data_IF_539394566835
#
_entry.id   IF_539394566835
#
_cell.length_a   1.000
_cell.length_b   1.000
_cell.length_c   1.000
_cell.angle_alpha   90.00
_cell.angle_beta   90.00
_cell.angle_gamma   90.00
#
_symmetry.space_group_name_H-M   'P 1'
#
loop_
_entity.id
_entity.type
_entity.pdbx_description
1 polymer ?
#
# COMPACT_ATOMS: atom_id res chain seq x y z
N UNK A 1 -7.15 16.74 9.87
CA UNK A 1 -7.98 16.65 8.81
C UNK A 1 -8.17 15.37 7.93
N UNK A 2 -7.14 15.19 7.40
CA UNK A 2 -7.58 13.60 6.16
C UNK A 2 -6.91 12.69 7.46
N UNK A 3 -6.67 12.64 8.41
CA UNK A 3 -6.59 11.19 9.71
C UNK A 3 -7.92 11.20 10.02
N UNK A 4 -8.74 12.18 10.39
CA UNK A 4 -9.57 12.48 11.18
C UNK A 4 -11.12 11.97 10.83
N UNK A 5 -11.04 12.45 9.26
CA UNK A 5 -12.02 11.55 8.13
C UNK A 5 -12.07 9.91 8.48
N UNK A 6 -10.78 9.71 8.13
CA UNK A 6 -10.25 7.89 8.46
C UNK A 6 -11.12 7.01 9.56
N UNK A 7 -10.84 7.92 10.71
CA UNK A 7 -11.19 7.82 11.37
C UNK A 7 -13.04 7.45 11.89
N UNK A 8 -13.17 8.91 10.97
CA UNK A 8 -14.84 8.96 11.56
C UNK A 8 -15.58 7.70 10.60
N UNK A 9 -14.97 7.58 9.57
CA UNK A 9 -15.41 6.77 8.36
C UNK A 9 -15.56 5.39 9.03
N UNK A 10 -14.10 4.78 9.35
CA UNK A 10 -13.85 3.38 10.10
C UNK A 10 -15.60 3.29 11.26
N UNK A 11 -15.20 4.38 12.18
CA UNK A 11 -16.37 3.83 13.25
C UNK A 11 -17.85 3.53 12.62
N UNK A 12 -18.06 5.06 11.46
CA UNK A 12 -19.54 5.00 10.96
C UNK A 12 -19.35 3.44 10.63
N UNK A 13 -18.49 2.88 9.73
CA UNK A 13 -18.48 1.48 9.44
C UNK A 13 -19.09 0.64 10.07
N UNK A 14 -18.17 0.51 11.45
CA UNK A 14 -18.12 -0.44 12.43
C UNK A 14 -20.04 -0.34 12.94
N UNK A 15 -20.74 0.80 13.32
CA UNK A 15 -21.45 1.07 13.68
C UNK A 15 -22.97 0.61 12.68
N UNK A 16 -22.44 0.68 11.24
CA UNK A 16 -23.34 -0.05 10.24
C UNK A 16 -23.38 -1.51 10.13
N UNK A 17 -22.19 -2.20 10.54
CA UNK A 17 -22.07 -3.39 10.57
C UNK A 17 -22.85 -4.08 11.65
N UNK A 18 -22.55 -3.24 12.77
CA UNK A 18 -23.70 -3.66 14.43
C UNK A 18 -24.85 -3.50 13.99
N UNK A 19 -25.37 -2.52 13.75
CA UNK A 19 -26.57 -2.10 12.78
C UNK A 19 -26.87 -3.34 12.04
N UNK A 20 -26.45 -4.27 10.64
CA UNK A 20 -27.07 -5.47 10.10
C UNK A 20 -27.19 -6.41 10.82
N UNK A 21 -26.20 -6.43 11.42
CA UNK A 21 -26.48 -7.65 12.87
C UNK A 21 -27.62 -7.76 13.16
N UNK A 22 -27.66 -6.56 13.78
CA UNK A 22 -29.21 -6.58 14.87
C UNK A 22 -30.15 -6.79 14.32
N UNK A 23 -30.55 -6.24 12.66
CA UNK A 23 -31.55 -6.44 11.32
C UNK A 23 -31.39 -7.74 10.75
N UNK A 24 -30.60 -8.62 11.32
CA UNK A 24 -30.42 -9.82 11.08
C UNK A 24 -29.72 -10.81 9.60
N UNK A 25 -29.11 -9.02 9.56
CA UNK A 25 -28.24 -9.50 7.83
C UNK A 25 -26.58 -10.10 8.09
N UNK A 26 -26.41 -11.03 7.95
CA UNK A 26 -25.32 -11.39 8.02
C UNK A 26 -24.50 -11.49 7.18
N UNK A 27 -22.81 -11.31 6.75
CA UNK A 27 -22.03 -11.50 5.94
C UNK A 27 -21.15 -12.37 6.00
N UNK A 28 -21.25 -13.67 5.38
CA UNK A 28 -20.44 -15.37 5.96
C UNK A 28 -18.92 -15.07 5.82
N UNK A 29 -18.86 -13.73 4.42
CA UNK A 29 -17.47 -13.81 3.88
C UNK A 29 -16.80 -12.20 5.11
N UNK A 30 -17.30 -11.84 6.34
CA UNK A 30 -16.82 -11.28 6.89
C UNK A 30 -17.08 -11.96 8.21
N UNK A 31 -15.73 -12.89 8.15
CA UNK A 31 -14.80 -13.11 9.84
C UNK A 31 -13.22 -13.02 9.59
N UNK A 32 -13.02 -13.21 10.87
CA UNK A 32 -11.51 -12.84 11.18
C UNK A 32 -10.18 -13.75 10.25
N UNK A 33 -10.67 -14.67 9.77
CA UNK A 33 -10.21 -15.47 8.19
C UNK A 33 -10.27 -14.72 7.57
N UNK A 34 -10.82 -14.37 6.80
CA UNK A 34 -11.03 -13.47 5.75
C UNK A 34 -10.70 -12.26 5.85
N UNK A 35 -10.70 -11.31 6.65
CA UNK A 35 -9.97 -10.19 7.35
C UNK A 35 -8.54 -10.35 7.08
N UNK A 36 -7.96 -11.42 7.88
CA UNK A 36 -6.44 -11.55 7.30
C UNK A 36 -5.90 -11.69 6.58
N UNK A 37 -6.60 -12.99 5.58
CA UNK A 37 -6.05 -13.27 4.31
C UNK A 37 -6.43 -11.87 4.08
N UNK A 38 -7.18 -10.92 3.69
CA UNK A 38 -7.11 -10.11 3.03
C UNK A 38 -5.80 -8.77 3.21
N UNK A 39 -5.83 -8.40 4.61
CA UNK A 39 -4.27 -7.87 5.51
C UNK A 39 -3.12 -8.29 4.63
N UNK A 40 -3.22 -9.57 4.69
CA UNK A 40 -1.88 -10.46 3.48
C UNK A 40 -1.51 -10.24 2.30
N UNK A 41 -2.99 -9.95 1.78
CA UNK A 41 -3.45 -9.66 -0.09
C UNK A 41 -2.16 -8.31 0.25
N UNK A 42 -3.12 -7.38 0.92
CA UNK A 42 -2.47 -5.63 1.04
C UNK A 42 -1.15 -5.88 0.98
N UNK A 43 -0.71 -6.55 2.29
CA UNK A 43 0.68 -6.14 2.46
C UNK A 43 1.83 -6.91 1.63
N UNK A 44 1.43 -7.95 0.47
CA UNK A 44 2.35 -8.54 -0.21
C UNK A 44 1.83 -7.88 -1.06
N UNK A 45 1.13 -7.04 -1.56
CA UNK A 45 0.72 -5.71 -2.82
C UNK A 45 1.75 -4.93 -2.65
N UNK A 46 1.94 -4.39 -1.00
CA UNK A 46 2.54 -3.14 -1.07
C UNK A 46 4.11 -3.30 -1.33
N UNK A 47 4.71 -4.63 -0.81
CA UNK A 47 5.42 -5.39 -0.83
C UNK A 47 5.99 -5.50 -2.57
N UNK A 48 5.20 -5.85 -3.44
CA UNK A 48 5.15 -5.74 -5.00
C UNK A 48 5.56 -4.42 -5.60
N UNK A 49 5.12 -3.58 -5.11
CA UNK A 49 4.50 -2.12 -5.40
C UNK A 49 6.11 -1.66 -5.26
N UNK A 50 6.78 -1.44 -3.90
CA UNK A 50 8.22 -1.43 -3.62
C UNK A 50 9.20 -1.80 -3.97
N UNK A 51 8.90 -2.70 -4.67
CA UNK A 51 10.17 -3.96 -5.35
C UNK A 51 9.91 -3.87 -6.91
N UNK A 52 8.90 -2.81 -7.24
CA UNK A 52 8.34 -2.81 -8.84
C UNK A 52 9.45 -1.36 -9.06
N UNK A 53 8.99 -0.64 -7.86
CA UNK A 53 9.39 0.73 -7.75
C UNK A 53 11.18 0.52 -7.81
N UNK A 54 11.68 0.30 -7.03
CA UNK A 54 12.87 0.00 -6.29
C UNK A 54 13.41 -0.39 -7.86
N UNK A 55 13.23 -1.77 -8.79
CA UNK A 55 14.25 -2.02 -10.06
C UNK A 55 13.98 -1.15 -10.44
N UNK A 56 12.52 -0.30 -11.14
CA UNK A 56 12.30 0.71 -12.05
C UNK A 56 13.70 2.01 -11.77
N UNK A 57 13.42 2.14 -10.56
CA UNK A 57 14.89 3.45 -10.22
C UNK A 57 16.60 2.54 -10.46
N UNK A 58 16.19 1.69 -9.96
CA UNK A 58 17.32 0.99 -10.20
C UNK A 58 17.97 0.93 -11.59
N UNK A 59 17.23 0.61 -12.85
CA UNK A 59 17.13 0.85 -13.86
C UNK A 59 17.65 1.82 -14.66
N UNK A 60 16.60 2.96 -14.60
CA UNK A 60 16.46 4.37 -14.87
C UNK A 60 17.15 5.44 -14.54
N UNK A 61 17.33 5.21 -13.31
CA UNK A 61 18.00 6.63 -12.40
C UNK A 61 19.54 5.91 -11.88
N UNK A 62 19.83 5.04 -11.90
CA UNK A 62 20.72 4.23 -11.49
C UNK A 62 21.85 4.44 -12.67
N UNK A 63 21.43 3.94 -13.43
CA UNK A 63 22.67 4.20 -15.63
C UNK A 63 22.29 5.69 -15.31
N UNK A 64 21.71 6.61 -14.93
CA UNK A 64 21.70 7.91 -15.22
C UNK A 64 22.82 9.10 -14.68
N UNK A 65 22.80 8.52 -13.50
CA UNK A 65 23.65 8.85 -11.89
C UNK A 65 25.10 8.14 -12.78
N UNK A 66 25.06 6.54 -13.10
CA UNK A 66 26.36 6.46 -13.52
C UNK A 66 27.00 6.62 -14.62
N UNK A 67 26.08 7.05 -15.64
CA UNK A 67 27.00 7.62 -16.74
C UNK A 67 27.24 9.36 -16.45
N UNK A 68 26.60 10.44 -15.78
CA UNK A 68 26.93 11.67 -15.08
C UNK A 68 28.39 11.39 -14.61
N UNK A 69 28.45 10.76 -13.01
CA UNK A 69 29.77 10.81 -12.52
C UNK A 69 31.19 10.48 -13.41
N UNK A 70 30.58 9.47 -14.13
CA UNK A 70 31.81 8.86 -15.27
C UNK A 70 32.17 10.49 -16.33
N UNK A 71 31.04 10.80 -16.40
CA UNK A 71 31.69 12.57 -17.86
C UNK A 71 32.14 13.36 -16.49
N UNK A 72 31.93 13.19 -15.48
CA UNK A 72 33.10 14.49 -14.32
C UNK A 72 34.29 14.19 -14.23
N UNK A 73 34.43 12.73 -13.78
CA UNK A 73 35.99 12.01 -14.01
C UNK A 73 36.65 12.39 -15.26
N UNK A 74 36.02 12.50 -16.35
CA UNK A 74 36.50 12.90 -17.74
C UNK A 74 36.95 14.11 -17.65
N UNK A 75 36.01 14.70 -17.46
CA UNK A 75 36.59 16.35 -17.53
C UNK A 75 37.22 16.82 -16.20
N UNK A 76 38.19 16.20 -15.58
CA UNK A 76 38.85 16.54 -14.39
C UNK A 76 40.40 16.30 -14.58
N UNK A 77 40.41 15.65 -15.94
CA UNK A 77 41.66 14.67 -16.74
C UNK A 77 42.08 15.86 -17.52
#
# INVERSE_FOLDING_TARGET
MKKDIFTLLGGFLTALLFFFGTIGVSFDWFTTESINAFVIVVSAFAALVVNVYAVWKNTHVGMRVKQWLRKRESNKK
#
